data_IF_795680682486
#
_entry.id   IF_795680682486
#
_cell.length_a   1.000
_cell.length_b   1.000
_cell.length_c   1.000
_cell.angle_alpha   90.00
_cell.angle_beta   90.00
_cell.angle_gamma   90.00
#
_symmetry.space_group_name_H-M   'P 1'
#
loop_
_entity.id
_entity.type
_entity.pdbx_description
1 polymer ?
#
# COMPACT_ATOMS: atom_id res chain seq x y z
N UNK A 1 4.43 -0.92 10.67
CA UNK A 1 4.39 0.30 10.00
C UNK A 1 5.50 0.56 8.99
N UNK A 2 4.52 1.51 7.86
CA UNK A 2 5.61 1.96 6.41
C UNK A 2 5.98 3.03 6.81
N UNK A 3 7.12 2.37 6.05
CA UNK A 3 8.27 3.77 5.89
C UNK A 3 7.56 5.23 5.54
N UNK A 4 8.90 6.36 5.42
CA UNK A 4 8.30 7.72 5.24
C UNK A 4 7.83 7.77 3.58
N UNK A 5 8.17 6.70 2.68
CA UNK A 5 8.33 6.72 1.05
C UNK A 5 8.03 5.73 0.79
N UNK A 6 6.90 4.73 1.46
CA UNK A 6 5.83 3.67 1.47
C UNK A 6 4.87 4.01 0.44
N UNK A 7 4.65 3.20 -0.64
CA UNK A 7 3.63 3.48 -1.35
C UNK A 7 2.06 3.04 -0.68
N UNK A 8 0.57 4.07 -0.55
CA UNK A 8 0.34 3.54 0.12
C UNK A 8 -0.63 2.91 0.17
N UNK A 9 -1.17 1.36 0.49
CA UNK A 9 -1.86 -0.05 0.47
C UNK A 9 -2.85 0.48 0.46
N UNK A 10 -3.92 -0.24 -0.42
CA UNK A 10 -5.32 -0.09 -0.08
C UNK A 10 -5.71 -1.03 1.15
N UNK A 11 -6.74 -0.33 1.78
CA UNK A 11 -7.18 -1.18 3.11
C UNK A 11 -8.60 -2.11 3.22
N UNK A 12 -8.96 -3.04 3.26
CA UNK A 12 -9.57 -3.67 3.51
C UNK A 12 -10.65 -3.05 3.87
N UNK A 13 -11.84 -3.12 3.46
CA UNK A 13 -13.34 -2.75 3.89
C UNK A 13 -13.79 -2.64 5.36
N UNK A 14 -13.53 -4.31 5.26
CA UNK A 14 -13.55 -4.48 7.10
C UNK A 14 -12.70 -3.66 8.01
N UNK A 15 -11.22 -3.70 7.43
CA UNK A 15 -10.70 -2.93 8.59
C UNK A 15 -11.15 -1.25 8.58
N UNK A 16 -11.90 -0.76 7.87
CA UNK A 16 -12.22 1.08 7.77
C UNK A 16 -13.57 0.99 8.92
N UNK A 17 -14.10 -0.26 7.90
CA UNK A 17 -15.13 -0.55 9.11
C UNK A 17 -15.24 -0.62 10.46
N UNK A 18 -13.87 -1.10 10.96
CA UNK A 18 -13.69 -1.52 12.15
C UNK A 18 -13.24 -0.16 12.72
N UNK A 19 -12.27 0.39 11.88
CA UNK A 19 -11.65 1.96 12.16
C UNK A 19 -12.49 2.79 12.21
N UNK A 20 -14.14 3.04 11.77
CA UNK A 20 -14.92 4.10 11.45
C UNK A 20 -15.88 4.01 12.43
N UNK A 21 -15.93 2.21 13.48
CA UNK A 21 -16.81 2.01 13.84
C UNK A 21 -16.96 1.32 15.44
N UNK A 22 -15.30 1.38 15.61
CA UNK A 22 -14.94 0.68 16.82
C UNK A 22 -15.70 1.50 18.02
N UNK A 23 -15.42 2.74 18.12
CA UNK A 23 -15.91 3.59 19.57
C UNK A 23 -17.44 3.64 19.78
N UNK A 24 -18.03 3.82 18.49
CA UNK A 24 -19.43 3.69 18.43
C UNK A 24 -20.52 1.94 18.14
N UNK A 25 -20.09 1.73 17.98
CA UNK A 25 -21.15 0.29 17.65
C UNK A 25 -20.09 -0.99 18.39
N UNK A 26 -18.89 -1.57 18.17
CA UNK A 26 -18.20 -2.50 18.58
C UNK A 26 -17.70 -2.33 19.53
N UNK A 27 -17.15 -1.65 20.32
CA UNK A 27 -16.74 -1.61 22.09
C UNK A 27 -17.52 -1.45 22.71
N UNK A 28 -18.85 -0.98 22.78
CA UNK A 28 -19.39 -1.02 24.02
C UNK A 28 -20.36 -2.30 24.06
N UNK A 29 -21.14 -2.99 22.66
CA UNK A 29 -21.29 -4.19 22.85
C UNK A 29 -20.15 -5.49 22.99
N UNK A 30 -18.85 -5.50 22.54
CA UNK A 30 -17.71 -6.10 22.71
C UNK A 30 -17.74 -5.98 24.35
N UNK A 31 -17.41 -5.34 24.93
CA UNK A 31 -17.15 -4.69 26.36
C UNK A 31 -17.92 -5.96 27.30
N UNK A 32 -19.11 -5.44 27.02
CA UNK A 32 -20.28 -6.05 27.60
C UNK A 32 -20.41 -7.96 27.50
N UNK A 33 -20.18 -7.96 26.44
CA UNK A 33 -19.50 -9.41 25.83
C UNK A 33 -18.42 -10.15 26.79
N UNK A 34 -17.10 -9.25 26.85
CA UNK A 34 -16.14 -9.70 27.41
C UNK A 34 -16.45 -9.76 28.89
N UNK A 35 -17.00 -9.03 29.61
CA UNK A 35 -17.28 -8.82 30.90
C UNK A 35 -17.92 -10.05 31.13
N UNK A 36 -19.30 -10.79 30.62
CA UNK A 36 -19.70 -12.27 30.87
C UNK A 36 -18.71 -12.93 30.49
N UNK A 37 -17.29 -13.29 30.30
CA UNK A 37 -16.29 -13.81 30.14
C UNK A 37 -15.06 -14.10 30.64
N UNK A 38 -14.71 -12.58 30.81
CA UNK A 38 -13.18 -12.30 30.87
C UNK A 38 -12.67 -12.98 32.01
N UNK A 39 -13.36 -13.98 32.99
CA UNK A 39 -13.39 -14.36 34.52
C UNK A 39 -12.73 -16.00 34.04
N UNK A 40 -13.20 -16.42 33.06
CA UNK A 40 -13.14 -18.14 32.75
C UNK A 40 -12.62 -18.22 31.45
N UNK A 41 -12.33 -17.06 30.55
CA UNK A 41 -11.58 -17.04 29.52
C UNK A 41 -9.94 -16.22 29.65
N UNK A 42 -9.61 -16.97 29.05
CA UNK A 42 -7.68 -16.45 28.87
C UNK A 42 -7.60 -14.87 28.75
N UNK A 43 -7.18 -13.75 29.15
CA UNK A 43 -6.68 -12.25 28.99
C UNK A 43 -6.44 -12.56 27.34
N UNK A 44 -5.03 -13.76 26.91
CA UNK A 44 -4.95 -13.45 25.49
C UNK A 44 -6.07 -13.79 24.08
N UNK A 45 -7.25 -14.32 24.77
CA UNK A 45 -8.34 -14.76 23.92
C UNK A 45 -8.97 -13.48 23.78
N UNK A 46 -8.56 -12.33 24.51
CA UNK A 46 -9.60 -11.23 24.39
C UNK A 46 -9.91 -10.26 22.68
N UNK A 47 -8.52 -10.51 21.81
CA UNK A 47 -8.02 -10.03 21.03
C UNK A 47 -8.76 -11.21 20.00
N UNK A 48 -8.99 -12.10 19.63
CA UNK A 48 -9.32 -13.09 18.73
C UNK A 48 -10.56 -13.22 18.95
N UNK A 49 -11.15 -13.22 20.03
CA UNK A 49 -12.84 -12.89 20.55
C UNK A 49 -13.40 -11.30 19.70
N UNK A 50 -12.65 -10.70 19.64
CA UNK A 50 -12.47 -9.32 19.30
C UNK A 50 -12.67 -9.32 17.69
N UNK A 51 -11.78 -10.10 17.27
CA UNK A 51 -11.60 -10.11 15.58
C UNK A 51 -13.04 -10.78 14.84
N UNK A 52 -13.00 -12.02 15.55
CA UNK A 52 -14.57 -12.93 15.37
C UNK A 52 -15.78 -11.92 15.68
N UNK A 53 -15.52 -11.46 16.67
CA UNK A 53 -16.81 -10.30 17.06
C UNK A 53 -17.20 -9.45 15.70
N UNK A 54 -15.91 -8.49 15.34
CA UNK A 54 -16.25 -7.79 14.52
C UNK A 54 -16.60 -8.30 12.91
N UNK A 55 -16.22 -9.33 12.67
CA UNK A 55 -16.61 -9.92 11.31
C UNK A 55 -17.84 -10.23 11.33
N UNK A 56 -18.47 -11.09 12.19
CA UNK A 56 -19.81 -11.32 12.88
C UNK A 56 -20.70 -9.81 12.89
N UNK A 57 -20.20 -8.18 13.23
CA UNK A 57 -20.96 -7.55 12.97
C UNK A 57 -20.70 -7.14 11.29
N UNK A 58 -19.57 -7.07 10.95
CA UNK A 58 -19.15 -6.95 9.50
C UNK A 58 -20.55 -8.20 8.01
N UNK A 59 -21.13 -9.35 8.87
CA UNK A 59 -21.80 -9.82 7.98
C UNK A 59 -23.08 -10.12 7.90
N UNK A 60 -23.79 -8.97 9.30
CA UNK A 60 -24.84 -8.22 9.54
C UNK A 60 -25.02 -7.44 9.04
N UNK A 61 -24.14 -6.58 8.95
CA UNK A 61 -24.08 -5.36 7.91
C UNK A 61 -24.98 -5.82 6.75
N UNK A 62 -25.80 -4.76 6.02
CA UNK A 62 -26.36 -4.61 4.77
C UNK A 62 -25.86 -4.81 3.68
N UNK A 63 -26.06 -4.98 2.63
CA UNK A 63 -25.01 -5.06 1.03
C UNK A 63 -25.31 -3.69 1.14
N UNK A 64 -25.89 -2.49 0.78
CA UNK A 64 -25.57 -1.36 0.71
C UNK A 64 -24.98 -1.00 1.36
N UNK A 65 -24.66 -0.83 2.60
CA UNK A 65 -23.87 -0.41 3.62
C UNK A 65 -22.22 -0.86 3.43
N UNK A 66 -22.28 -2.20 3.47
CA UNK A 66 -20.90 -2.82 2.79
C UNK A 66 -20.17 -1.66 1.78
N UNK A 67 -21.14 -1.78 0.77
CA UNK A 67 -20.75 -1.38 -0.57
C UNK A 67 -20.67 0.40 -0.54
N UNK A 68 -21.13 1.23 0.95
CA UNK A 68 -20.83 2.47 1.30
C UNK A 68 -19.61 2.61 1.64
N UNK A 69 -19.02 1.38 2.57
CA UNK A 69 -17.89 1.59 3.19
C UNK A 69 -16.74 1.14 2.24
N UNK A 70 -16.83 0.18 1.11
CA UNK A 70 -16.02 -0.29 -0.05
C UNK A 70 -15.75 1.09 -0.34
N UNK A 71 -16.33 1.76 -1.03
CA UNK A 71 -16.63 3.29 -2.01
C UNK A 71 -15.48 4.20 -1.13
N UNK A 72 -16.03 3.99 0.46
CA UNK A 72 -14.87 5.11 1.22
C UNK A 72 -13.63 4.74 1.61
N UNK A 73 -13.68 3.42 1.39
CA UNK A 73 -12.05 2.82 1.40
C UNK A 73 -11.13 2.92 0.20
N UNK A 74 -12.08 3.21 -0.91
CA UNK A 74 -11.39 3.13 -2.02
C UNK A 74 -10.54 4.70 -2.47
N UNK A 75 -11.84 5.51 -2.28
CA UNK A 75 -11.61 6.97 -2.16
C UNK A 75 -10.54 7.32 -1.37
N UNK A 76 -10.03 6.65 -0.37
CA UNK A 76 -9.52 6.77 1.04
C UNK A 76 -8.22 6.78 0.42
N UNK A 77 -8.04 5.67 -0.15
CA UNK A 77 -6.72 4.96 -0.82
C UNK A 77 -6.79 5.93 -2.10
N UNK A 78 -7.43 6.52 -3.16
CA UNK A 78 -7.12 7.30 -4.19
C UNK A 78 -6.23 8.35 -3.27
N UNK A 79 -6.80 9.12 -2.86
CA UNK A 79 -6.47 10.75 -2.18
C UNK A 79 -5.24 10.25 -1.65
N UNK A 80 -4.81 9.32 -1.05
CA UNK A 80 -3.41 8.54 -0.53
C UNK A 80 -2.69 8.68 -1.05
N UNK A 81 -3.06 7.76 -2.47
CA UNK A 81 -2.30 7.72 -3.67
C UNK A 81 -1.67 8.96 -4.51
N UNK A 82 -2.69 10.12 -4.46
CA UNK A 82 -2.48 11.38 -4.95
C UNK A 82 -1.41 12.57 -4.03
N UNK A 83 -1.87 12.23 -2.98
CA UNK A 83 -0.93 12.43 -2.13
C UNK A 83 0.24 12.00 -2.04
N UNK A 84 0.51 11.25 -2.20
CA UNK A 84 2.12 10.43 -2.08
C UNK A 84 2.41 10.67 -3.39
N UNK A 85 1.87 10.53 -4.66
CA UNK A 85 2.38 11.25 -5.80
C UNK A 85 3.14 12.37 -6.00
N UNK A 86 2.26 13.69 -5.11
CA UNK A 86 2.42 14.88 -5.04
C UNK A 86 3.73 14.93 -4.19
N UNK A 87 4.25 14.17 -3.23
CA UNK A 87 5.22 14.23 -2.20
C UNK A 87 6.69 13.54 -2.79
N UNK A 88 6.27 12.54 -3.79
CA UNK A 88 7.15 11.77 -4.68
C UNK A 88 8.03 13.43 -5.49
N UNK A 89 9.31 13.51 -4.75
CA UNK A 89 9.96 14.09 -5.66
C UNK A 89 10.69 13.43 -6.93
N UNK A 90 9.07 13.16 -8.19
CA UNK A 90 9.60 12.95 -9.41
C UNK A 90 10.25 13.63 -9.39
N UNK A 91 11.97 13.60 -10.29
CA UNK A 91 12.62 14.92 -10.46
C UNK A 91 12.04 15.39 -11.74
N UNK A 92 11.99 17.14 -11.35
CA UNK A 92 11.46 17.54 -12.04
C UNK A 92 11.55 17.27 -13.65
N UNK A 93 10.45 17.10 -14.54
CA UNK A 93 10.53 16.51 -15.98
C UNK A 93 11.11 17.49 -16.99
N UNK A 94 13.01 18.13 -16.56
CA UNK A 94 13.68 18.31 -17.33
C UNK A 94 14.50 17.07 -18.07
N UNK A 95 14.62 16.76 -19.54
CA UNK A 95 15.29 15.97 -19.98
C UNK A 95 16.29 15.89 -19.71
N UNK A 96 17.53 16.97 -19.04
CA UNK A 96 18.55 16.86 -18.83
C UNK A 96 18.49 15.91 -17.08
N UNK A 97 17.67 16.63 -16.35
CA UNK A 97 17.66 15.56 -14.99
C UNK A 97 17.45 14.24 -15.70
N UNK A 98 16.34 14.02 -16.46
CA UNK A 98 15.96 12.83 -16.39
C UNK A 98 17.69 11.85 -17.24
N UNK A 99 18.58 12.52 -17.96
CA UNK A 99 19.47 11.93 -18.60
C UNK A 99 20.75 11.93 -17.91
N UNK A 100 20.80 13.12 -16.98
CA UNK A 100 21.68 12.45 -15.53
C UNK A 100 21.64 11.56 -14.70
N UNK A 101 19.99 10.79 -14.57
CA UNK A 101 19.67 9.93 -13.70
C UNK A 101 19.93 8.86 -14.53
N UNK A 102 19.97 8.96 -15.70
CA UNK A 102 20.37 7.88 -16.48
C UNK A 102 21.52 7.36 -16.40
N UNK A 103 22.58 8.33 -16.21
CA UNK A 103 24.09 7.89 -16.21
C UNK A 103 24.54 7.78 -14.90
N UNK A 104 23.47 7.62 -13.90
CA UNK A 104 24.21 6.77 -12.63
C UNK A 104 23.31 5.10 -12.78
N UNK A 105 22.42 5.26 -13.79
CA UNK A 105 22.09 3.77 -13.81
C UNK A 105 23.30 2.82 -14.36
N UNK A 106 24.01 3.34 -15.10
CA UNK A 106 25.46 2.07 -15.76
C UNK A 106 26.32 1.76 -14.06
N UNK A 107 26.00 2.64 -13.44
CA UNK A 107 26.59 2.13 -11.86
C UNK A 107 26.00 1.10 -10.91
N UNK A 108 24.48 0.93 -11.39
CA UNK A 108 23.21 -0.11 -10.33
C UNK A 108 23.16 -0.68 -11.47
N UNK A 109 22.55 -0.93 -12.78
CA UNK A 109 21.90 -1.49 -13.67
C UNK A 109 22.83 -2.42 -13.91
N UNK A 110 23.75 -2.32 -13.99
CA UNK A 110 24.75 -3.45 -14.84
C UNK A 110 25.03 -4.24 -13.47
N UNK A 111 25.56 -4.12 -12.12
CA UNK A 111 25.95 -4.89 -11.36
C UNK A 111 24.70 -5.94 -10.63
N UNK A 112 23.40 -4.91 -10.83
CA UNK A 112 21.86 -5.38 -10.49
C UNK A 112 21.82 -6.73 -11.91
N UNK A 113 21.61 -6.39 -12.94
CA UNK A 113 21.66 -7.77 -14.06
C UNK A 113 22.56 -8.75 -13.97
N UNK A 114 24.05 -8.39 -13.81
CA UNK A 114 25.02 -9.50 -13.04
C UNK A 114 24.65 -10.66 -12.31
N UNK A 115 24.20 -9.71 -11.07
CA UNK A 115 23.68 -10.72 -10.07
C UNK A 115 22.34 -11.55 -10.13
N UNK A 116 21.98 -10.93 -11.08
CA UNK A 116 20.14 -11.65 -11.29
C UNK A 116 20.37 -12.86 -12.57
N UNK A 117 21.72 -12.69 -13.00
CA UNK A 117 22.04 -13.61 -14.36
C UNK A 117 22.43 -14.48 -13.65
N UNK A 118 23.64 -14.16 -12.57
CA UNK A 118 24.67 -15.60 -11.81
C UNK A 118 23.39 -16.29 -11.06
N UNK A 119 22.62 -15.37 -10.24
CA UNK A 119 21.72 -15.96 -9.16
C UNK A 119 20.79 -16.82 -9.55
N UNK A 120 20.27 -16.88 -11.34
CA UNK A 120 19.13 -17.57 -12.05
C UNK A 120 19.68 -18.31 -12.90
N UNK A 121 20.78 -18.07 -13.64
CA UNK A 121 21.32 -19.16 -14.51
C UNK A 121 20.79 -18.42 -15.75
N UNK A 122 20.31 -17.42 -15.72
CA UNK A 122 19.52 -16.64 -17.47
C UNK A 122 19.98 -15.41 -17.78
N UNK A 123 19.40 -14.79 -18.95
CA UNK A 123 20.20 -13.83 -19.44
C UNK A 123 19.19 -12.83 -19.22
N UNK A 124 19.57 -11.73 -18.31
CA UNK A 124 18.84 -10.43 -17.73
C UNK A 124 19.00 -9.24 -18.95
N UNK A 125 18.37 -8.67 -19.13
CA UNK A 125 18.31 -7.27 -19.69
C UNK A 125 17.17 -6.43 -19.14
N UNK A 126 18.48 -5.17 -18.64
CA UNK A 126 17.50 -4.06 -18.26
C UNK A 126 17.11 -3.26 -19.58
N UNK A 127 15.98 -2.82 -19.24
CA UNK A 127 15.37 -1.85 -20.77
C UNK A 127 15.13 -0.67 -20.13
N UNK A 128 15.81 0.71 -20.31
CA UNK A 128 15.31 1.99 -19.46
C UNK A 128 14.91 2.83 -21.22
N UNK A 129 13.13 3.31 -20.86
CA UNK A 129 13.09 3.86 -22.14
C UNK A 129 12.72 5.45 -21.77
N UNK A 130 13.16 6.70 -22.16
CA UNK A 130 12.47 8.14 -21.27
C UNK A 130 13.46 8.95 -22.16
N UNK A 131 13.09 10.22 -22.11
CA UNK A 131 13.47 11.37 -22.85
C UNK A 131 14.61 11.99 -22.18
N UNK A 132 15.80 12.48 -23.98
CA UNK A 132 17.16 12.67 -23.39
C UNK A 132 17.08 13.91 -23.81
N UNK A 133 18.04 15.09 -22.87
CA UNK A 133 18.05 16.65 -22.73
C UNK A 133 18.67 16.76 -23.96
N UNK A 134 19.63 16.21 -24.35
CA UNK A 134 19.88 16.32 -25.43
C UNK A 134 19.40 16.82 -27.27
N UNK A 135 18.08 15.94 -27.42
CA UNK A 135 17.26 16.04 -28.23
C UNK A 135 15.88 16.55 -28.11
N UNK A 136 15.47 17.09 -27.37
CA UNK A 136 14.45 18.20 -26.93
C UNK A 136 13.76 17.53 -26.26
N UNK A 137 13.83 15.89 -25.93
CA UNK A 137 12.84 15.11 -25.11
C UNK A 137 12.37 14.03 -26.07
N UNK A 138 13.25 13.98 -26.98
CA UNK A 138 12.95 12.48 -28.18
C UNK A 138 13.55 11.41 -27.16
N UNK A 139 12.02 10.05 -27.25
CA UNK A 139 12.06 9.23 -26.54
C UNK A 139 13.43 8.23 -26.43
N UNK A 140 14.36 7.78 -26.41
CA UNK A 140 15.29 6.97 -26.72
C UNK A 140 15.43 5.85 -25.53
N UNK A 141 15.63 4.41 -26.46
CA UNK A 141 16.39 3.27 -25.64
C UNK A 141 17.60 3.19 -25.13
N UNK A 142 17.01 2.64 -24.22
CA UNK A 142 18.89 2.09 -23.56
C UNK A 142 19.12 1.27 -22.95
N UNK A 143 20.07 0.24 -23.13
CA UNK A 143 19.86 -1.04 -22.68
C UNK A 143 21.21 -1.75 -21.70
#
# INVERSE_FOLDING_TARGET
MSGPNDRPWHKPSIVLYLKLHYATRIKPDFDKLWAGVKDTAPAKSRVAMSQDYVRDCWAKESEEFRAGIDAQAHEMHRVAIEEWKARRNVPENTAEKYHKALEGLNKVGIPLADALSERLGVHVVIMVVGPVGKEEGEVMLRT
#
